data_IF_328313586001
#
_entry.id   IF_328313586001
#
_cell.length_a   1.000
_cell.length_b   1.000
_cell.length_c   1.000
_cell.angle_alpha   90.00
_cell.angle_beta   90.00
_cell.angle_gamma   90.00
#
_symmetry.space_group_name_H-M   'P 1'
#
loop_
_entity.id
_entity.type
_entity.pdbx_description
1 polymer ?
#
# COMPACT_ATOMS: atom_id res chain seq x y z
N UNK A 1 -18.37 3.72 -2.50
CA UNK A 1 -18.25 5.06 -2.23
C UNK A 1 -17.53 5.66 -1.02
N UNK A 2 -18.39 4.78 0.43
CA UNK A 2 -18.21 4.82 1.79
C UNK A 2 -16.35 4.19 1.94
N UNK A 3 -16.24 2.83 1.27
CA UNK A 3 -15.29 2.69 1.75
C UNK A 3 -13.68 3.47 1.21
N UNK A 4 -14.59 3.80 0.27
CA UNK A 4 -12.99 4.71 -0.34
C UNK A 4 -12.38 5.93 0.24
N UNK A 5 -13.38 6.47 0.69
CA UNK A 5 -13.59 8.07 1.39
C UNK A 5 -12.69 7.37 3.00
N UNK A 6 -13.22 6.21 3.25
CA UNK A 6 -12.52 5.68 4.96
C UNK A 6 -10.89 5.51 4.22
N UNK A 7 -10.73 5.46 3.20
CA UNK A 7 -8.77 5.10 3.22
C UNK A 7 -8.40 6.31 2.94
N UNK A 8 -8.98 7.31 1.82
CA UNK A 8 -8.44 8.26 1.29
C UNK A 8 -8.42 9.48 2.64
N UNK A 9 -8.82 9.46 3.41
CA UNK A 9 -9.00 10.57 4.32
C UNK A 9 -8.56 10.61 5.67
N UNK A 10 -7.77 9.20 5.66
CA UNK A 10 -6.48 9.36 7.04
C UNK A 10 -5.09 9.46 6.11
N UNK A 11 -4.97 10.22 4.62
CA UNK A 11 -4.02 10.06 4.69
C UNK A 11 -3.32 11.69 4.50
N UNK A 12 -1.93 11.78 4.53
CA UNK A 12 -1.51 13.55 4.97
C UNK A 12 -2.25 14.07 3.27
N UNK A 13 -2.44 15.51 4.43
CA UNK A 13 -2.47 16.50 3.09
C UNK A 13 -2.28 16.60 1.73
N UNK A 14 -0.85 16.49 1.78
CA UNK A 14 0.29 16.71 0.33
C UNK A 14 0.13 15.16 -0.74
N UNK A 15 -0.48 14.36 0.52
CA UNK A 15 -1.11 12.98 -0.06
C UNK A 15 -2.19 13.31 -1.34
N UNK A 16 -2.94 13.88 -0.55
CA UNK A 16 -4.60 13.84 -1.12
C UNK A 16 -4.94 15.17 -2.38
N UNK A 17 -3.76 15.87 -2.20
CA UNK A 17 -3.36 17.09 -3.52
C UNK A 17 -2.38 16.94 -4.05
N UNK A 18 -1.47 15.87 -4.18
CA UNK A 18 -0.59 16.14 -5.28
C UNK A 18 -0.18 14.52 -5.93
N UNK A 19 -0.92 13.79 -4.97
CA UNK A 19 -0.12 12.13 -5.69
C UNK A 19 -1.37 11.65 -6.96
N UNK A 20 -0.54 11.31 -7.67
CA UNK A 20 -1.53 10.47 -8.94
C UNK A 20 -1.71 8.90 -8.21
N UNK A 21 -3.26 8.99 -8.40
CA UNK A 21 -3.79 7.53 -8.13
C UNK A 21 -4.34 6.70 -9.24
N UNK A 22 -3.13 5.83 -9.26
CA UNK A 22 -3.59 4.71 -10.37
C UNK A 22 -4.30 3.58 -9.80
N UNK A 23 -5.91 3.50 -10.49
CA UNK A 23 -7.06 2.73 -10.24
C UNK A 23 -6.97 1.61 -11.43
N UNK A 24 -8.23 0.76 -11.42
CA UNK A 24 -8.73 0.28 -12.16
C UNK A 24 -9.80 0.52 -12.23
N UNK A 25 -10.50 0.41 -13.15
CA UNK A 25 -11.87 1.43 -13.94
C UNK A 25 -13.08 0.91 -13.07
N UNK A 26 -12.99 0.46 -11.85
CA UNK A 26 -13.89 0.08 -10.37
C UNK A 26 -14.72 1.86 -10.53
N UNK A 27 -16.03 1.51 -10.77
CA UNK A 27 -17.11 2.91 -10.64
C UNK A 27 -17.07 3.64 -9.66
N UNK A 28 -16.59 2.98 -8.38
CA UNK A 28 -16.35 3.08 -6.92
C UNK A 28 -15.48 4.22 -6.81
N UNK A 29 -14.59 4.41 -8.17
CA UNK A 29 -13.72 5.50 -7.76
C UNK A 29 -14.16 6.58 -8.35
N UNK A 30 -14.81 6.98 -9.60
CA UNK A 30 -15.02 7.56 -10.15
C UNK A 30 -15.59 8.82 -9.55
N UNK A 31 -16.20 8.28 -8.44
CA UNK A 31 -17.36 9.69 -7.65
C UNK A 31 -16.19 10.22 -5.88
N UNK A 32 -15.37 9.47 -5.98
CA UNK A 32 -14.19 10.02 -5.00
C UNK A 32 -13.27 10.26 -4.94
N UNK A 33 -12.60 10.04 -6.21
CA UNK A 33 -11.50 10.47 -6.19
C UNK A 33 -11.27 11.56 -7.17
N UNK A 34 -10.76 12.78 -6.70
CA UNK A 34 -10.86 14.16 -7.88
C UNK A 34 -10.43 13.77 -9.25
N UNK A 35 -10.75 14.16 -10.61
CA UNK A 35 -10.50 14.00 -11.70
C UNK A 35 -9.32 14.70 -12.33
N UNK A 36 -8.51 15.25 -11.54
CA UNK A 36 -7.28 15.75 -11.80
C UNK A 36 -6.18 14.90 -11.24
N UNK A 37 -6.07 13.91 -10.21
CA UNK A 37 -5.52 13.42 -9.63
C UNK A 37 -5.72 11.97 -10.14
N UNK A 38 -6.87 11.40 -10.57
CA UNK A 38 -7.53 10.04 -10.64
C UNK A 38 -7.06 9.62 -12.21
N UNK A 39 -6.12 8.53 -12.25
CA UNK A 39 -5.77 8.18 -13.54
C UNK A 39 -6.27 6.28 -13.57
N UNK A 40 -7.67 6.02 -14.25
CA UNK A 40 -8.19 4.80 -13.58
C UNK A 40 -7.14 4.20 -15.40
N UNK A 41 -6.37 3.00 -15.24
CA UNK A 41 -5.63 2.42 -15.95
C UNK A 41 -6.25 0.45 -16.04
N UNK A 42 -6.08 0.47 -17.23
CA UNK A 42 -5.93 -1.17 -17.55
C UNK A 42 -5.51 -1.65 -16.92
N UNK A 43 -5.80 -3.23 -16.15
CA UNK A 43 -5.00 -4.53 -15.67
C UNK A 43 -3.66 -4.56 -16.62
N UNK A 44 -3.39 -4.52 -17.53
CA UNK A 44 -2.20 -4.56 -18.56
C UNK A 44 -1.28 -3.59 -18.31
N UNK A 45 -1.24 -2.67 -17.95
CA UNK A 45 -0.85 -1.35 -17.50
C UNK A 45 0.62 -1.36 -16.80
N UNK A 46 0.33 -2.48 -15.69
CA UNK A 46 1.42 -3.18 -14.50
C UNK A 46 1.51 -1.66 -13.47
N UNK A 47 0.46 -0.62 -13.81
CA UNK A 47 0.63 0.68 -12.90
C UNK A 47 0.30 0.36 -11.49
N UNK A 48 -0.90 -0.64 -11.54
CA UNK A 48 -1.81 -0.81 -10.03
C UNK A 48 -1.05 -2.60 -9.80
N UNK A 49 -0.11 -2.83 -10.71
CA UNK A 49 0.61 -4.34 -10.15
C UNK A 49 1.18 -4.08 -8.45
N UNK A 50 1.70 -2.91 -8.50
CA UNK A 50 2.79 -2.21 -7.32
C UNK A 50 2.04 -2.68 -6.04
N UNK A 51 0.43 -2.02 -5.92
CA UNK A 51 -0.04 -2.84 -4.95
C UNK A 51 -0.53 -4.44 -4.61
N UNK A 52 -0.66 -4.89 -5.31
CA UNK A 52 -0.86 -6.41 -5.58
C UNK A 52 0.39 -6.69 -5.15
N UNK A 53 1.63 -6.70 -5.86
CA UNK A 53 2.89 -7.21 -5.29
C UNK A 53 3.70 -6.63 -3.80
N UNK A 54 2.80 -5.63 -3.37
CA UNK A 54 2.74 -5.10 -2.38
C UNK A 54 2.24 -5.83 -0.81
N UNK A 55 0.49 -6.25 -1.16
CA UNK A 55 0.20 -7.12 -0.41
C UNK A 55 0.49 -8.50 -0.61
N UNK A 56 1.10 -9.35 -1.79
CA UNK A 56 1.48 -10.61 -1.75
C UNK A 56 2.85 -10.33 -0.45
N UNK A 57 4.13 -9.73 -0.66
CA UNK A 57 5.15 -9.33 0.40
C UNK A 57 4.30 -9.39 1.66
N UNK A 58 3.68 -8.83 1.65
CA UNK A 58 2.47 -8.44 3.45
C UNK A 58 2.22 -9.54 3.93
N UNK A 59 1.35 -10.68 2.76
CA UNK A 59 0.97 -12.12 3.09
C UNK A 59 2.01 -12.91 3.58
N UNK A 60 2.93 -12.72 3.24
CA UNK A 60 4.05 -14.41 2.87
C UNK A 60 4.94 -14.01 4.06
N UNK A 61 5.21 -12.29 4.62
CA UNK A 61 5.95 -11.91 6.34
C UNK A 61 5.30 -11.49 7.28
N UNK A 62 3.87 -11.62 6.95
CA UNK A 62 3.21 -11.43 7.94
C UNK A 62 2.17 -12.73 7.93
N UNK A 63 2.75 -13.86 9.15
CA UNK A 63 1.97 -15.07 9.08
C UNK A 63 0.41 -14.96 9.88
N UNK A 64 -0.15 -14.06 10.33
CA UNK A 64 -0.94 -13.46 10.82
C UNK A 64 -2.27 -13.13 10.11
N UNK A 65 -1.61 -13.20 8.58
CA UNK A 65 -2.86 -12.36 7.57
C UNK A 65 -2.76 -13.17 6.47
N UNK A 66 -3.28 -14.82 6.85
CA UNK A 66 -3.77 -15.73 6.19
C UNK A 66 -4.82 -16.37 6.90
N UNK A 67 -5.24 -17.65 6.24
CA UNK A 67 -6.32 -17.87 6.96
C UNK A 67 -7.31 -18.18 7.43
N UNK A 68 -8.27 -17.78 8.06
CA UNK A 68 -8.99 -17.42 9.09
C UNK A 68 -9.01 -19.18 10.10
N UNK A 69 -8.62 -19.99 9.88
CA UNK A 69 -8.64 -21.21 10.20
C UNK A 69 -7.22 -21.73 11.01
N UNK A 70 -6.21 -20.46 10.67
CA UNK A 70 -4.72 -21.00 11.66
C UNK A 70 -4.88 -20.15 13.04
N UNK A 71 -4.50 -21.31 13.65
CA UNK A 71 -4.57 -20.77 15.28
C UNK A 71 -3.55 -19.79 15.54
N UNK A 72 -3.43 -18.76 15.24
CA UNK A 72 -2.85 -17.13 15.94
C UNK A 72 -3.87 -16.50 17.12
N UNK A 73 -2.76 -16.20 17.75
CA UNK A 73 -3.99 -15.13 18.88
C UNK A 73 -4.30 -14.15 17.94
N UNK A 74 -6.23 -14.02 18.11
CA UNK A 74 -6.78 -13.77 18.03
C UNK A 74 -6.82 -12.20 18.53
N UNK A 75 -6.06 -11.68 19.27
CA UNK A 75 -5.91 -10.37 20.00
C UNK A 75 -5.47 -9.45 19.01
N UNK A 76 -6.23 -8.07 18.38
CA UNK A 76 -5.96 -7.17 17.63
C UNK A 76 -5.14 -6.45 18.11
N UNK A 77 -4.12 -6.21 19.00
CA UNK A 77 -3.16 -5.42 19.13
C UNK A 77 -2.36 -6.06 18.87
N UNK A 78 -2.23 -7.95 18.95
CA UNK A 78 -0.71 -8.30 18.11
C UNK A 78 -0.85 -8.15 16.95
N UNK A 79 -2.73 -8.13 16.21
CA UNK A 79 -2.39 -8.01 14.67
C UNK A 79 -1.50 -6.31 14.33
N UNK A 80 -2.04 -5.61 15.05
CA UNK A 80 -1.96 -4.26 14.46
C UNK A 80 -0.09 -3.98 15.23
N UNK A 81 0.59 -4.95 16.08
CA UNK A 81 2.13 -4.80 16.42
C UNK A 81 2.69 -5.53 14.68
N UNK A 82 2.21 -6.77 14.97
CA UNK A 82 2.84 -7.16 13.52
C UNK A 82 2.79 -6.39 12.12
N UNK A 83 1.84 -5.80 12.06
CA UNK A 83 1.83 -4.60 11.19
C UNK A 83 2.63 -3.81 11.00
N UNK A 84 2.61 -2.87 12.46
CA UNK A 84 3.33 -1.69 12.23
C UNK A 84 5.36 -2.43 12.41
N UNK A 85 5.45 -3.13 13.11
CA UNK A 85 6.96 -3.89 13.16
C UNK A 85 7.28 -3.81 11.26
N UNK A 86 6.52 -4.88 10.97
CA UNK A 86 6.85 -5.06 8.85
C UNK A 86 6.82 -3.74 8.56
N UNK A 87 5.59 -2.60 8.88
CA UNK A 87 6.05 -1.23 7.78
C UNK A 87 7.36 -0.76 8.53
N UNK A 88 7.69 -0.86 9.88
CA UNK A 88 8.93 -0.18 10.04
C UNK A 88 10.46 -0.77 9.55
N UNK A 89 10.13 -2.28 9.27
CA UNK A 89 11.38 -3.19 9.12
C UNK A 89 11.45 -2.80 7.55
N UNK A 90 10.31 -2.74 6.77
CA UNK A 90 10.53 -2.93 5.06
C UNK A 90 10.93 -1.34 4.72
N UNK A 91 10.35 -0.06 5.29
CA UNK A 91 10.77 1.47 5.52
C UNK A 91 12.33 0.90 5.38
N UNK A 92 12.93 0.61 6.67
CA UNK A 92 14.03 0.64 6.81
C UNK A 92 14.76 0.41 5.58
N UNK A 93 14.60 -1.25 4.58
CA UNK A 93 14.87 -1.74 3.87
C UNK A 93 15.60 -0.94 3.19
N UNK A 94 14.17 -0.38 2.69
CA UNK A 94 13.59 0.50 1.25
C UNK A 94 14.94 1.74 1.87
N UNK A 95 14.59 2.32 2.80
CA UNK A 95 15.87 3.67 3.38
C UNK A 95 17.79 3.01 2.70
N UNK A 96 17.72 1.90 3.29
CA UNK A 96 18.99 1.26 3.06
C UNK A 96 19.33 0.99 1.60
N UNK A 97 18.30 0.23 0.63
CA UNK A 97 18.90 0.13 -0.83
C UNK A 97 18.46 1.09 -1.69
N UNK A 98 17.90 2.68 -1.22
CA UNK A 98 18.26 3.57 -1.80
C UNK A 98 19.72 4.29 -1.31
N UNK A 99 19.93 4.35 -0.20
CA UNK A 99 21.13 4.84 0.17
C UNK A 99 22.09 4.22 -0.41
N UNK A 100 22.43 3.08 -0.70
CA UNK A 100 23.29 1.56 -1.64
C UNK A 100 23.37 2.31 -2.62
N UNK A 101 22.34 2.08 -3.77
CA UNK A 101 22.29 2.93 -4.78
C UNK A 101 22.49 3.63 -5.29
N UNK A 102 22.78 5.40 -4.52
CA UNK A 102 23.06 6.45 -4.64
C UNK A 102 24.72 6.15 -4.77
N UNK A 103 24.86 5.89 -3.66
CA UNK A 103 26.29 5.53 -3.54
C UNK A 103 26.98 5.08 -4.27
N UNK A 104 26.85 4.31 -5.26
CA UNK A 104 26.72 3.11 -6.19
C UNK A 104 27.08 3.75 -7.81
N UNK A 105 26.07 4.99 -7.65
CA UNK A 105 25.66 5.47 -9.46
C UNK A 105 26.35 6.82 -9.21
N UNK A 106 26.56 7.56 -8.50
CA UNK A 106 26.74 8.72 -8.64
C UNK A 106 28.80 8.92 -8.12
N UNK A 107 29.17 7.99 -7.58
CA UNK A 107 30.64 7.93 -8.28
C UNK A 107 31.37 7.40 -9.05
#
# INVERSE_FOLDING_TARGET
MEVTLRLRNPLPHGYRQCAALHTDFREAYAGVLPSEHHRPVAENSGKTGHIGRFNNTVRRRISRSVRKTLSFSKKPENHTGAVLLFIHHYNTLIKKRNHRYYMTTYN
#
